data_IF_290566105828
#
_entry.id   IF_290566105828
#
_cell.length_a   1.000
_cell.length_b   1.000
_cell.length_c   1.000
_cell.angle_alpha   90.00
_cell.angle_beta   90.00
_cell.angle_gamma   90.00
#
_symmetry.space_group_name_H-M   'P 1'
#
loop_
_entity.id
_entity.type
_entity.pdbx_description
1 polymer ?
#
# COMPACT_ATOMS: atom_id res chain seq x y z
N UNK A 1 21.07 4.48 -33.04
CA UNK A 1 21.32 3.00 -32.28
C UNK A 1 21.89 3.40 -30.83
N UNK A 2 21.13 3.72 -29.70
CA UNK A 2 21.40 3.47 -28.04
C UNK A 2 21.27 5.23 -27.64
N UNK A 3 20.36 5.41 -27.37
CA UNK A 3 19.98 6.32 -26.84
C UNK A 3 19.72 6.24 -25.50
N UNK A 4 20.63 5.35 -24.61
CA UNK A 4 20.63 5.46 -22.79
C UNK A 4 19.70 6.81 -22.49
N UNK A 5 18.80 7.19 -22.22
CA UNK A 5 18.72 8.46 -20.75
C UNK A 5 18.50 7.57 -19.37
N UNK A 6 19.38 7.73 -19.01
CA UNK A 6 19.44 7.61 -17.60
C UNK A 6 18.31 8.53 -17.07
N UNK A 7 17.22 7.96 -16.42
CA UNK A 7 16.91 8.70 -15.31
C UNK A 7 17.24 9.11 -14.19
N UNK A 8 17.86 10.30 -14.32
CA UNK A 8 18.59 11.08 -13.45
C UNK A 8 17.83 11.49 -11.96
N UNK A 9 17.81 11.25 -10.47
CA UNK A 9 17.40 10.61 -9.72
C UNK A 9 18.14 12.25 -8.56
N UNK A 10 17.29 13.17 -8.71
CA UNK A 10 17.79 14.48 -7.70
C UNK A 10 17.66 13.54 -5.93
N UNK A 11 19.18 13.52 -5.71
CA UNK A 11 19.69 13.13 -4.00
C UNK A 11 19.23 14.79 -3.71
N UNK A 12 17.77 14.80 -3.10
CA UNK A 12 17.62 15.98 -2.10
C UNK A 12 17.86 15.48 -0.69
N UNK A 13 18.56 16.42 -0.07
CA UNK A 13 18.74 16.18 1.75
C UNK A 13 17.58 17.01 1.90
N UNK A 14 16.95 16.39 3.05
CA UNK A 14 15.55 16.13 3.32
C UNK A 14 15.95 17.48 4.68
N UNK A 15 15.58 18.45 4.20
CA UNK A 15 16.01 19.80 5.01
C UNK A 15 14.26 20.14 5.81
N UNK A 16 13.61 19.78 6.24
CA UNK A 16 12.35 20.03 7.38
C UNK A 16 12.17 19.58 8.59
N UNK A 17 12.20 20.55 9.28
CA UNK A 17 12.52 21.18 10.35
C UNK A 17 11.62 19.99 11.64
N UNK A 18 12.16 19.40 12.27
CA UNK A 18 11.57 18.48 13.78
C UNK A 18 10.09 18.30 13.62
N UNK A 19 9.69 16.96 12.87
CA UNK A 19 8.70 16.18 13.54
C UNK A 19 9.14 15.09 14.21
N UNK A 20 8.14 14.46 14.82
CA UNK A 20 8.30 13.37 16.30
C UNK A 20 8.63 12.17 15.15
N UNK A 21 9.16 11.23 15.79
CA UNK A 21 10.13 10.10 15.12
C UNK A 21 8.97 8.69 14.53
N UNK A 22 7.71 9.12 14.59
CA UNK A 22 7.19 8.13 13.57
C UNK A 22 6.61 8.92 12.08
N UNK A 23 7.02 9.73 11.88
CA UNK A 23 6.29 10.59 10.75
C UNK A 23 7.53 10.68 9.57
N UNK A 24 8.33 9.90 8.92
CA UNK A 24 9.30 9.75 7.68
C UNK A 24 7.86 10.47 6.84
N UNK A 25 7.87 11.06 6.29
CA UNK A 25 6.86 11.59 5.12
C UNK A 25 7.41 11.41 3.92
N UNK A 26 7.20 10.38 3.37
CA UNK A 26 7.19 9.62 2.04
C UNK A 26 5.90 10.26 0.84
N UNK A 27 5.34 11.27 1.08
CA UNK A 27 4.45 11.29 0.23
C UNK A 27 4.67 12.82 -0.39
N UNK A 28 5.86 13.55 -0.32
CA UNK A 28 6.19 14.35 -0.95
C UNK A 28 7.03 13.82 -2.04
N UNK A 29 7.86 13.01 -2.27
CA UNK A 29 9.00 12.38 -2.91
C UNK A 29 8.42 10.82 -3.90
N UNK A 30 6.99 10.47 -3.42
CA UNK A 30 6.28 10.15 -4.37
C UNK A 30 5.44 10.88 -5.22
N UNK A 31 4.77 11.58 -4.83
CA UNK A 31 3.97 12.51 -5.65
C UNK A 31 5.05 13.27 -6.72
N UNK A 32 6.16 13.77 -6.26
CA UNK A 32 7.13 14.25 -7.34
C UNK A 32 7.00 13.41 -8.68
N UNK A 33 7.37 12.02 -7.97
CA UNK A 33 7.51 10.80 -9.07
C UNK A 33 5.91 10.91 -10.09
N UNK A 34 5.11 10.65 -9.49
CA UNK A 34 3.91 11.06 -9.90
C UNK A 34 3.86 11.66 -10.85
N UNK A 35 4.34 13.16 -10.41
CA UNK A 35 4.01 14.59 -11.17
C UNK A 35 5.09 14.69 -12.59
N UNK A 36 6.15 13.73 -11.99
CA UNK A 36 7.16 13.66 -13.40
C UNK A 36 6.69 12.71 -14.37
N UNK A 37 5.86 11.75 -14.18
CA UNK A 37 5.43 10.65 -15.11
C UNK A 37 4.06 11.24 -15.57
N UNK A 38 3.01 12.17 -14.61
CA UNK A 38 2.19 13.24 -15.36
C UNK A 38 2.77 13.84 -16.54
N UNK A 39 3.83 15.09 -16.17
CA UNK A 39 4.15 16.11 -17.64
C UNK A 39 4.59 15.47 -18.09
N UNK A 40 5.34 14.20 -18.63
CA UNK A 40 6.33 13.71 -19.21
C UNK A 40 4.91 12.77 -20.21
N UNK A 41 3.66 12.87 -20.12
CA UNK A 41 2.57 12.54 -20.67
C UNK A 41 2.91 10.60 -20.54
N UNK A 42 3.24 10.33 -19.55
CA UNK A 42 3.76 8.48 -19.86
C UNK A 42 2.38 7.32 -20.05
N UNK A 43 2.46 6.54 -21.11
CA UNK A 43 1.85 5.70 -21.93
C UNK A 43 0.88 5.20 -20.80
N UNK A 44 2.31 4.89 -19.74
CA UNK A 44 1.55 4.04 -18.38
C UNK A 44 1.37 4.25 -17.39
N UNK A 45 0.94 5.79 -17.39
CA UNK A 45 0.28 6.61 -16.00
C UNK A 45 -0.70 5.49 -15.32
N UNK A 46 -0.76 5.35 -13.75
CA UNK A 46 -1.49 4.31 -13.38
C UNK A 46 -2.77 4.70 -13.22
N UNK A 47 -3.52 4.04 -13.25
CA UNK A 47 -5.10 4.52 -13.08
C UNK A 47 -5.66 3.98 -11.54
N UNK A 48 -4.71 2.93 -11.35
CA UNK A 48 -4.47 3.25 -9.82
C UNK A 48 -3.65 2.69 -8.95
N UNK A 49 -3.23 3.52 -7.69
CA UNK A 49 -1.45 2.92 -7.07
C UNK A 49 -1.56 2.02 -5.95
N UNK A 50 -1.38 0.93 -6.27
CA UNK A 50 -1.09 -0.14 -4.68
C UNK A 50 -0.20 0.64 -4.00
N UNK A 51 -0.04 0.75 -2.74
CA UNK A 51 0.87 1.26 -1.62
C UNK A 51 1.24 0.06 -0.85
N UNK A 52 2.58 -0.09 -0.72
CA UNK A 52 2.88 -0.38 0.76
C UNK A 52 3.19 0.01 1.88
N UNK A 53 1.70 0.04 2.64
CA UNK A 53 1.32 0.61 3.33
C UNK A 53 -0.25 0.61 3.95
N UNK A 54 -0.73 1.45 4.88
CA UNK A 54 -2.69 1.75 4.84
C UNK A 54 -2.68 2.53 4.40
N UNK A 55 -4.25 2.84 4.32
CA UNK A 55 -5.12 3.69 3.87
C UNK A 55 -6.34 3.86 4.77
N UNK A 56 -6.83 3.93 5.06
CA UNK A 56 -8.16 4.13 6.30
C UNK A 56 -7.75 3.36 7.16
N UNK A 57 -6.99 2.01 7.31
CA UNK A 57 -6.73 0.94 8.00
C UNK A 57 -5.33 1.44 8.79
N UNK A 58 -5.45 2.61 9.96
CA UNK A 58 -4.32 3.68 10.73
C UNK A 58 -5.12 3.95 11.40
N UNK A 59 -4.29 4.65 12.78
CA UNK A 59 -4.84 5.10 13.69
C UNK A 59 -5.46 6.44 13.73
N UNK A 60 -5.14 7.01 12.54
CA UNK A 60 -6.06 8.07 12.37
C UNK A 60 -6.79 8.17 11.41
N UNK A 61 -7.29 7.46 10.47
CA UNK A 61 -8.35 6.84 9.46
C UNK A 61 -7.78 6.85 8.39
N UNK A 62 -5.97 7.91 8.54
CA UNK A 62 -5.32 8.54 7.30
C UNK A 62 -3.84 8.29 7.05
N UNK A 63 -4.14 6.80 6.46
CA UNK A 63 -2.49 6.59 6.19
C UNK A 63 -1.92 7.00 4.73
N UNK A 64 -0.66 6.40 4.51
CA UNK A 64 0.05 6.75 3.74
C UNK A 64 -0.69 6.75 2.08
N UNK A 65 -1.50 5.53 1.93
CA UNK A 65 -2.25 5.29 0.60
C UNK A 65 -3.25 6.16 0.77
N UNK A 66 -3.86 7.06 1.60
CA UNK A 66 -4.75 7.74 1.67
C UNK A 66 -3.87 9.30 1.54
N UNK A 67 -3.01 10.10 1.89
CA UNK A 67 -2.41 10.64 1.97
C UNK A 67 -1.93 11.16 0.42
N UNK A 68 -1.36 10.14 -0.16
CA UNK A 68 -1.16 9.87 -1.83
C UNK A 68 -2.31 10.19 -2.32
N UNK A 69 -2.91 9.69 -2.50
CA UNK A 69 -4.33 9.34 -3.33
C UNK A 69 -4.92 10.67 -3.50
N UNK A 70 -5.52 11.41 -1.76
CA UNK A 70 -6.05 12.43 -2.05
C UNK A 70 -5.21 13.73 -2.84
N UNK A 71 -3.71 13.99 -2.42
CA UNK A 71 -3.12 14.80 -2.96
C UNK A 71 -2.69 14.52 -4.77
N UNK A 72 -2.60 13.12 -5.10
CA UNK A 72 -2.18 12.98 -6.33
C UNK A 72 -4.32 12.95 -7.38
N UNK A 73 -4.91 13.09 -6.45
CA UNK A 73 -6.11 12.74 -7.12
C UNK A 73 -6.54 11.58 -7.97
N UNK A 74 -5.90 10.62 -7.32
CA UNK A 74 -5.40 8.91 -8.28
C UNK A 74 -6.35 8.09 -7.11
N UNK A 75 -7.00 6.97 -7.66
CA UNK A 75 -7.29 5.63 -6.86
C UNK A 75 -6.00 5.09 -6.28
N UNK A 76 -6.70 5.11 -4.56
CA UNK A 76 -5.25 4.49 -4.32
C UNK A 76 -5.69 3.49 -3.07
N UNK A 77 -4.92 1.92 -3.01
CA UNK A 77 -5.11 1.08 -2.29
C UNK A 77 -4.18 0.97 -1.23
N UNK A 78 -4.07 0.86 -0.08
CA UNK A 78 -3.29 0.33 0.63
C UNK A 78 -3.11 -1.23 0.99
N UNK A 79 -1.84 -1.67 1.21
CA UNK A 79 -1.88 -3.34 1.23
C UNK A 79 -0.70 -3.16 2.05
N UNK A 80 -1.15 -3.61 3.42
CA UNK A 80 0.30 -3.85 4.77
C UNK A 80 0.41 -5.11 4.71
N UNK A 81 1.79 -5.27 5.17
CA UNK A 81 2.01 -6.53 5.45
C UNK A 81 1.60 -7.09 7.07
N UNK A 82 0.80 -6.28 7.86
CA UNK A 82 0.98 -6.07 9.34
C UNK A 82 0.10 -5.38 9.65
N UNK A 83 -0.70 -5.93 10.64
CA UNK A 83 -1.77 -5.08 11.08
C UNK A 83 -1.63 -3.72 11.93
N UNK A 84 -2.44 -2.96 11.49
CA UNK A 84 -2.26 -1.91 12.62
C UNK A 84 -3.73 -1.95 13.77
N UNK A 85 -3.05 -1.77 15.09
CA UNK A 85 -3.91 -1.25 15.89
C UNK A 85 -4.90 -0.41 15.65
N UNK A 86 -6.01 -0.77 15.37
CA UNK A 86 -6.88 0.48 15.47
C UNK A 86 -8.54 0.14 15.97
N UNK A 87 -9.39 0.40 16.31
CA UNK A 87 -10.87 0.72 16.87
C UNK A 87 -10.94 -1.12 17.59
N UNK A 88 -10.21 -1.93 18.20
CA UNK A 88 -9.90 -2.80 18.86
C UNK A 88 -9.66 -3.98 18.05
N UNK A 89 -9.05 -3.95 16.54
CA UNK A 89 -8.76 -4.71 16.06
C UNK A 89 -6.89 -4.89 16.44
N UNK A 90 -7.16 -5.85 17.16
CA UNK A 90 -5.60 -6.76 17.28
C UNK A 90 -5.06 -7.93 16.62
N UNK A 91 -3.91 -7.96 16.09
CA UNK A 91 -3.61 -9.32 15.46
C UNK A 91 -4.03 -10.87 16.39
N UNK A 92 -4.45 -10.92 17.70
CA UNK A 92 -4.59 -11.81 18.25
C UNK A 92 -6.56 -12.12 17.67
N UNK A 93 -6.90 -10.57 17.79
CA UNK A 93 -8.11 -10.58 17.29
C UNK A 93 -8.66 -11.18 16.29
N UNK A 94 -7.82 -10.85 15.29
CA UNK A 94 -7.93 -10.95 13.57
C UNK A 94 -7.47 -12.58 13.45
N UNK A 95 -6.71 -13.28 14.33
CA UNK A 95 -6.41 -14.74 14.32
C UNK A 95 -7.48 -15.52 14.73
N UNK A 96 -8.25 -15.55 15.93
CA UNK A 96 -9.36 -15.76 16.26
C UNK A 96 -10.48 -16.18 15.71
N UNK A 97 -11.11 -14.72 14.59
CA UNK A 97 -11.92 -14.43 13.85
C UNK A 97 -11.68 -15.35 12.83
N UNK A 98 -10.27 -15.57 12.22
CA UNK A 98 -9.87 -16.11 11.27
C UNK A 98 -10.01 -17.92 11.14
N UNK A 99 -9.49 -18.48 13.26
CA UNK A 99 -9.96 -19.93 13.60
C UNK A 99 -11.39 -20.17 13.35
N UNK A 100 -12.03 -19.39 13.63
CA UNK A 100 -13.85 -19.58 14.08
C UNK A 100 -14.28 -19.19 12.34
N UNK A 101 -13.77 -18.84 11.29
CA UNK A 101 -14.21 -18.61 10.19
C UNK A 101 -14.30 -19.84 9.33
N UNK A 102 -15.12 -20.55 8.85
CA UNK A 102 -15.33 -21.86 8.16
C UNK A 102 -15.76 -20.85 6.62
N UNK A 103 -14.93 -20.20 6.31
CA UNK A 103 -15.23 -19.51 4.79
C UNK A 103 -14.36 -19.84 3.79
N UNK A 104 -15.04 -20.63 2.59
CA UNK A 104 -14.12 -21.05 1.45
C UNK A 104 -13.45 -19.77 0.86
N UNK A 105 -13.56 -18.50 1.42
CA UNK A 105 -13.31 -17.31 1.20
C UNK A 105 -11.80 -16.89 2.29
N UNK A 106 -11.18 -16.66 0.82
CA UNK A 106 -9.86 -16.28 1.89
C UNK A 106 -9.32 -14.83 2.22
N UNK A 107 -10.86 -13.83 2.52
CA UNK A 107 -10.91 -12.71 2.67
C UNK A 107 -11.48 -12.91 4.33
N UNK A 108 -10.88 -12.14 5.00
CA UNK A 108 -11.94 -12.05 6.36
C UNK A 108 -12.03 -10.17 6.40
N UNK A 109 -13.36 -9.87 6.40
CA UNK A 109 -13.19 -8.57 6.76
C UNK A 109 -12.93 -7.61 7.59
N UNK A 110 -12.39 -6.70 8.07
CA UNK A 110 -11.97 -5.89 9.98
C UNK A 110 -12.58 -5.35 10.16
N UNK A 111 -13.51 -5.47 10.73
CA UNK A 111 -14.01 -4.77 11.31
C UNK A 111 -14.42 -4.67 13.03
N UNK A 112 -13.79 -3.37 13.07
CA UNK A 112 -13.78 -2.95 14.92
C UNK A 112 -14.65 -2.78 15.50
N UNK A 113 -14.51 -2.49 16.87
CA UNK A 113 -15.59 -1.87 18.05
C UNK A 113 -16.57 -1.00 17.70
N UNK A 114 -16.20 -0.11 16.91
CA UNK A 114 -17.17 0.74 16.48
C UNK A 114 -18.19 0.57 15.46
N UNK A 115 -18.21 -0.72 15.12
CA UNK A 115 -18.80 -1.30 13.72
C UNK A 115 -18.46 -0.68 12.34
N UNK A 116 -17.19 -0.54 12.53
CA UNK A 116 -16.79 0.39 11.20
C UNK A 116 -16.15 -0.48 10.54
N UNK A 117 -15.85 -0.98 8.87
CA UNK A 117 -15.17 -1.59 8.40
C UNK A 117 -13.80 -0.93 7.74
N UNK A 118 -12.56 -1.18 8.58
CA UNK A 118 -11.61 -0.45 8.19
C UNK A 118 -10.80 -1.05 7.01
N UNK A 119 -10.92 -2.59 6.84
CA UNK A 119 -10.15 -3.00 5.58
C UNK A 119 -10.56 -4.06 5.38
N UNK A 120 -9.55 -5.40 4.74
CA UNK A 120 -9.86 -6.72 5.09
C UNK A 120 -8.25 -7.71 5.05
N UNK A 121 -8.16 -8.84 6.23
CA UNK A 121 -7.26 -9.75 5.75
C UNK A 121 -7.82 -10.55 4.75
N UNK A 122 -6.56 -10.70 3.96
CA UNK A 122 -6.16 -11.69 2.53
C UNK A 122 -5.51 -12.94 2.81
N UNK A 123 -5.85 -14.08 2.44
CA UNK A 123 -4.64 -14.87 1.74
C UNK A 123 -4.52 -14.85 0.81
N UNK A 124 -3.10 -14.49 0.28
CA UNK A 124 -3.03 -13.86 -1.13
C UNK A 124 -2.67 -15.08 -1.86
N UNK A 125 -1.99 -16.29 -1.08
CA UNK A 125 -1.84 -17.56 -2.14
C UNK A 125 -1.40 -18.88 -1.58
N UNK A 126 -2.01 -20.05 -2.45
CA UNK A 126 -1.57 -21.19 -1.72
C UNK A 126 -0.71 -21.34 -0.91
N UNK A 127 -0.87 -21.40 0.20
CA UNK A 127 0.46 -22.02 1.06
C UNK A 127 1.27 -20.83 2.04
N UNK A 128 0.57 -19.58 1.48
CA UNK A 128 0.70 -17.79 2.42
C UNK A 128 0.30 -18.22 3.71
N UNK A 129 1.10 -18.31 4.79
CA UNK A 129 0.41 -18.59 6.38
C UNK A 129 0.39 -17.04 7.12
N UNK A 130 1.10 -15.78 6.44
CA UNK A 130 0.71 -14.74 6.80
C UNK A 130 -0.16 -13.90 5.80
N UNK A 131 -1.53 -13.36 6.43
CA UNK A 131 -1.86 -12.55 5.30
C UNK A 131 -1.77 -11.09 5.34
N UNK A 132 -1.92 -10.33 4.16
CA UNK A 132 -2.03 -9.41 4.15
C UNK A 132 -3.20 -8.60 4.01
N UNK A 133 -3.04 -7.36 4.65
CA UNK A 133 -3.98 -6.45 4.94
C UNK A 133 -4.59 -5.32 4.30
N UNK A 134 -5.74 -5.32 3.08
CA UNK A 134 -6.03 -4.51 2.54
C UNK A 134 -7.00 -3.41 3.49
N UNK A 135 -6.82 -2.58 2.87
CA UNK A 135 -7.51 -0.98 3.10
C UNK A 135 -7.77 -0.09 1.98
N UNK A 136 -8.85 0.87 2.10
CA UNK A 136 -9.49 1.77 1.00
C UNK A 136 -7.82 2.76 1.25
N UNK A 137 -7.51 3.49 0.35
CA UNK A 137 -6.59 4.53 0.16
C UNK A 137 -7.72 5.45 -0.20
N UNK A 138 -7.73 5.77 -1.89
CA UNK A 138 -8.55 6.71 -2.12
C UNK A 138 -9.39 6.41 -3.55
N UNK A 139 -10.55 7.26 -3.71
CA UNK A 139 -11.72 6.83 -4.91
C UNK A 139 -11.46 5.49 -5.25
N UNK A 140 -11.78 4.58 -4.25
CA UNK A 140 -12.11 2.96 -4.81
C UNK A 140 -12.70 2.46 -3.48
N UNK A 141 -13.74 1.60 -3.90
CA UNK A 141 -14.36 0.66 -3.09
C UNK A 141 -13.40 -0.26 -2.85
N UNK A 142 -13.63 -1.17 -0.89
CA UNK A 142 -13.03 -1.73 -0.46
C UNK A 142 -13.29 -3.06 -1.05
N UNK A 143 -14.49 -3.48 -1.94
CA UNK A 143 -14.79 -4.42 -2.66
C UNK A 143 -14.03 -4.77 -4.02
N UNK A 144 -13.69 -3.16 -4.70
CA UNK A 144 -13.13 -3.50 -5.87
C UNK A 144 -11.32 -3.31 -5.74
N UNK A 145 -10.92 -2.56 -3.89
CA UNK A 145 -9.55 -2.50 -3.77
C UNK A 145 -9.45 -4.38 -3.70
N UNK A 146 -10.16 -5.66 -3.03
CA UNK A 146 -9.87 -6.54 -2.44
C UNK A 146 -9.53 -7.21 -4.10
N UNK A 147 -10.00 -6.98 -4.92
CA UNK A 147 -10.49 -7.90 -6.42
C UNK A 147 -9.12 -7.73 -7.09
N UNK A 148 -9.00 -6.22 -7.32
CA UNK A 148 -7.61 -5.84 -7.75
C UNK A 148 -6.58 -6.16 -7.44
N UNK A 149 -6.21 -6.32 -5.98
CA UNK A 149 -5.27 -6.62 -4.98
C UNK A 149 -5.36 -8.68 -5.35
N UNK A 150 -6.43 -9.04 -5.37
CA UNK A 150 -6.21 -10.54 -5.46
C UNK A 150 -6.09 -10.65 -7.11
N UNK A 151 -6.24 -9.93 -8.21
CA UNK A 151 -6.09 -10.23 -9.29
C UNK A 151 -4.51 -9.79 -9.86
N UNK A 152 -3.68 -9.21 -9.15
CA UNK A 152 -2.57 -8.83 -9.16
C UNK A 152 -1.63 -10.08 -8.16
N UNK A 153 -2.22 -10.78 -7.55
CA UNK A 153 -1.56 -11.50 -6.32
C UNK A 153 -0.80 -12.56 -7.12
N UNK A 154 0.14 -13.06 -7.88
CA UNK A 154 1.17 -14.11 -8.24
C UNK A 154 1.70 -14.70 -7.12
N UNK A 155 2.08 -13.98 -6.08
CA UNK A 155 3.16 -14.43 -4.55
C UNK A 155 2.00 -13.80 -3.43
N UNK A 156 2.54 -14.07 -2.37
CA UNK A 156 1.94 -12.79 -1.01
C UNK A 156 1.64 -12.04 -1.11
N UNK A 157 2.73 -10.89 -1.87
CA UNK A 157 2.66 -9.29 -1.91
C UNK A 157 2.10 -9.20 -3.56
N UNK A 158 0.96 -8.15 -3.93
CA UNK A 158 0.91 -8.36 -5.36
C UNK A 158 2.26 -7.79 -6.35
N UNK A 159 1.92 -8.13 -7.24
CA UNK A 159 3.18 -7.91 -8.21
C UNK A 159 3.56 -6.59 -8.68
N UNK A 160 2.92 -5.13 -7.88
CA UNK A 160 3.36 -3.83 -8.54
C UNK A 160 3.79 -3.98 -7.39
N UNK A 161 3.46 -3.93 -5.99
CA UNK A 161 4.38 -3.48 -4.54
C UNK A 161 5.69 -4.71 -4.60
N UNK A 162 5.77 -5.62 -5.19
CA UNK A 162 7.00 -6.62 -4.85
C UNK A 162 7.84 -5.98 -6.14
N UNK A 163 7.60 -5.54 -7.27
CA UNK A 163 8.65 -5.35 -8.17
C UNK A 163 9.17 -3.84 -7.95
N UNK A 164 8.16 -2.92 -7.29
CA UNK A 164 9.00 -1.41 -6.90
C UNK A 164 9.90 -1.69 -5.50
N UNK A 165 9.52 -2.89 -3.96
CA UNK A 165 10.72 -3.38 -3.40
C UNK A 165 11.38 -4.00 -4.09
N UNK A 166 11.42 -5.08 -4.94
CA UNK A 166 13.38 -5.72 -5.44
C UNK A 166 13.62 -4.60 -5.95
N UNK A 167 12.84 -3.71 -6.76
CA UNK A 167 13.84 -2.47 -7.34
C UNK A 167 14.22 -0.85 -6.80
N UNK A 168 13.43 -1.18 -5.77
CA UNK A 168 14.49 -0.34 -4.71
C UNK A 168 15.10 -0.50 -3.83
N UNK A 169 15.38 -2.07 -3.21
CA UNK A 169 16.96 -2.73 -2.88
C UNK A 169 17.45 -2.72 -4.07
N UNK A 170 17.57 -3.07 -5.09
CA UNK A 170 18.65 -3.35 -6.37
C UNK A 170 19.18 -1.68 -6.55
N UNK A 171 18.69 -0.63 -6.58
CA UNK A 171 19.25 0.58 -5.79
C UNK A 171 19.75 0.82 -4.97
N UNK A 172 19.71 0.36 -4.01
CA UNK A 172 20.35 0.15 -2.49
C UNK A 172 21.73 -0.17 -2.77
N UNK A 173 21.73 -1.68 -3.65
CA UNK A 173 22.50 -2.23 -3.45
C UNK A 173 23.62 -1.51 -4.58
N UNK A 174 23.55 -1.22 -5.66
CA UNK A 174 24.49 -0.64 -6.78
C UNK A 174 24.77 0.97 -6.48
N UNK A 175 24.10 1.82 -5.17
CA UNK A 175 24.72 3.12 -4.72
C UNK A 175 25.53 3.15 -3.49
N UNK A 176 25.67 1.64 -2.77
CA UNK A 176 26.64 1.51 -1.80
C UNK A 176 28.08 1.81 -2.13
#
# INVERSE_FOLDING_TARGET
MNDDKEATFSERNCSTEFQSPQQMDWAPVLLELLDKMKKNAHPFYPQLLMVDGNGLLHPRGFGLACHIGVLADLPTVGVGKNLHHVDGLTQSRVREIRQAADSPENVLPLIGDSGCTWGAAIQSSQGSLKPIFISVGHRVSLATAIETVKMTCRFRVPEPIRQADIRSRERLRNHQ
#
